data_IF_193866480484
#
_entry.id   IF_193866480484
#
_cell.length_a   1.000
_cell.length_b   1.000
_cell.length_c   1.000
_cell.angle_alpha   90.00
_cell.angle_beta   90.00
_cell.angle_gamma   90.00
#
_symmetry.space_group_name_H-M   'P 1'
#
loop_
_entity.id
_entity.type
_entity.pdbx_description
1 polymer ?
#
# COMPACT_ATOMS: atom_id res chain seq x y z
N UNK A 1 -16.41 10.95 -4.16
CA UNK A 1 -17.35 11.82 -5.28
C UNK A 1 -18.54 11.73 -4.59
N UNK A 2 -19.23 13.25 -4.39
CA UNK A 2 -20.49 13.52 -4.01
C UNK A 2 -20.96 14.09 -5.06
N UNK A 3 -21.97 13.32 -6.04
CA UNK A 3 -22.93 13.80 -7.14
C UNK A 3 -23.96 13.58 -6.48
N UNK A 4 -24.37 14.79 -5.66
CA UNK A 4 -25.83 15.34 -5.42
C UNK A 4 -26.51 16.33 -6.05
N UNK A 5 -26.23 16.65 -7.32
CA UNK A 5 -27.22 17.51 -8.28
C UNK A 5 -27.08 16.53 -9.69
N UNK A 6 -28.36 16.60 -9.75
CA UNK A 6 -28.26 16.85 -11.12
C UNK A 6 -28.36 18.21 -12.60
N UNK A 7 -27.83 18.07 -12.66
CA UNK A 7 -27.32 19.30 -13.55
C UNK A 7 -28.61 18.88 -14.67
N UNK A 8 -28.86 20.78 -14.94
CA UNK A 8 -29.68 20.75 -16.08
C UNK A 8 -29.54 20.09 -18.06
N UNK A 9 -30.35 19.15 -18.28
CA UNK A 9 -30.10 17.85 -19.67
C UNK A 9 -29.07 19.10 -20.68
N UNK A 10 -29.61 20.13 -20.75
CA UNK A 10 -28.53 20.60 -21.40
C UNK A 10 -26.96 20.82 -21.29
N UNK A 11 -26.90 20.90 -20.10
CA UNK A 11 -25.28 21.65 -19.46
C UNK A 11 -24.98 20.02 -19.32
N UNK A 12 -25.52 19.02 -19.47
CA UNK A 12 -25.22 17.94 -19.44
C UNK A 12 -24.84 17.15 -21.03
N UNK A 13 -25.35 17.53 -21.75
CA UNK A 13 -25.11 17.38 -23.35
C UNK A 13 -23.97 17.73 -23.90
N UNK A 14 -24.00 19.31 -22.98
CA UNK A 14 -22.60 20.36 -23.69
C UNK A 14 -21.30 19.45 -22.86
N UNK A 15 -21.49 19.30 -21.88
CA UNK A 15 -20.76 18.11 -21.09
C UNK A 15 -20.03 16.87 -21.54
N UNK A 16 -20.79 16.36 -22.11
CA UNK A 16 -20.55 14.99 -22.93
C UNK A 16 -20.14 15.45 -24.62
N UNK A 17 -21.06 16.39 -24.86
CA UNK A 17 -19.88 16.35 -26.36
C UNK A 17 -18.71 17.04 -26.05
N UNK A 18 -18.37 18.26 -25.29
CA UNK A 18 -16.94 18.28 -24.74
C UNK A 18 -16.23 17.17 -24.60
N UNK A 19 -16.50 16.24 -23.50
CA UNK A 19 -15.80 15.21 -23.19
C UNK A 19 -15.43 14.40 -23.94
N UNK A 20 -16.25 14.14 -25.55
CA UNK A 20 -16.44 13.26 -26.82
C UNK A 20 -15.44 14.23 -27.89
N UNK A 21 -15.86 15.74 -27.95
CA UNK A 21 -14.84 16.31 -28.88
C UNK A 21 -13.25 16.37 -28.81
N UNK A 22 -12.50 15.50 -27.78
CA UNK A 22 -11.26 15.77 -27.77
C UNK A 22 -10.31 14.60 -28.49
N UNK A 23 -8.99 16.04 -28.77
CA UNK A 23 -7.98 14.65 -29.78
C UNK A 23 -7.54 12.89 -29.10
N UNK A 24 -8.16 11.98 -29.69
CA UNK A 24 -7.70 10.55 -29.28
C UNK A 24 -6.32 10.37 -29.81
N UNK A 25 -5.85 9.75 -28.59
CA UNK A 25 -4.32 9.24 -28.40
C UNK A 25 -4.79 7.44 -28.16
N UNK A 26 -3.64 6.65 -29.49
CA UNK A 26 -3.96 5.11 -29.37
C UNK A 26 -2.85 4.79 -28.25
N UNK A 27 -2.89 4.40 -27.10
CA UNK A 27 -1.96 3.75 -26.46
C UNK A 27 -2.47 2.29 -26.33
N UNK A 28 -1.37 1.93 -25.83
CA UNK A 28 -1.33 -0.05 -25.54
C UNK A 28 -1.72 -0.36 -24.04
N UNK A 29 -1.90 -0.70 -23.64
CA UNK A 29 -2.35 -1.41 -21.85
C UNK A 29 -1.54 -1.10 -21.32
N UNK A 30 -0.03 -1.41 -21.27
CA UNK A 30 1.13 -1.14 -20.74
C UNK A 30 1.37 0.42 -20.86
N UNK A 31 1.65 1.06 -22.51
CA UNK A 31 1.79 2.49 -22.10
C UNK A 31 0.42 3.34 -21.26
N UNK A 32 -0.87 3.12 -21.54
CA UNK A 32 -1.47 3.53 -20.67
C UNK A 32 -1.42 3.10 -19.10
N UNK A 33 -0.89 2.24 -18.66
CA UNK A 33 -0.43 1.76 -17.02
C UNK A 33 0.90 2.95 -16.48
N UNK A 34 1.48 2.84 -17.35
CA UNK A 34 2.93 3.71 -16.74
C UNK A 34 2.42 5.20 -17.22
N UNK A 35 1.57 5.52 -18.01
CA UNK A 35 1.19 6.46 -18.33
C UNK A 35 0.02 7.39 -16.49
N UNK A 36 -0.77 6.09 -16.61
CA UNK A 36 -1.29 6.81 -14.98
C UNK A 36 -0.32 6.48 -13.81
N UNK A 37 0.14 5.86 -13.60
CA UNK A 37 1.49 5.95 -12.11
C UNK A 37 2.55 6.83 -12.70
N UNK A 38 2.80 7.35 -13.51
CA UNK A 38 3.73 8.62 -13.77
C UNK A 38 2.83 9.83 -13.55
N UNK A 39 1.62 10.14 -14.25
CA UNK A 39 1.24 11.29 -13.80
C UNK A 39 0.40 11.24 -12.62
N UNK A 40 -0.07 10.29 -11.54
CA UNK A 40 -0.61 10.64 -10.68
C UNK A 40 0.72 10.02 -9.49
N UNK A 41 1.87 10.47 -10.03
CA UNK A 41 3.12 10.26 -9.23
C UNK A 41 3.46 8.83 -8.15
N UNK A 42 3.01 7.91 -8.57
CA UNK A 42 2.87 6.64 -8.36
C UNK A 42 3.99 5.87 -8.10
N UNK A 43 5.26 6.27 -8.55
CA UNK A 43 6.56 5.85 -8.92
C UNK A 43 7.02 5.45 -7.58
N UNK A 44 6.77 6.23 -6.48
CA UNK A 44 7.68 7.00 -5.46
C UNK A 44 6.24 6.91 -3.96
N UNK A 45 6.47 6.89 -2.92
CA UNK A 45 5.71 6.88 -1.66
C UNK A 45 4.96 7.98 -1.75
N UNK A 46 3.41 8.22 -1.76
CA UNK A 46 2.86 9.47 -2.27
C UNK A 46 2.64 10.43 -0.91
N UNK A 47 2.41 8.85 0.21
CA UNK A 47 1.84 9.30 1.42
C UNK A 47 2.88 9.06 2.46
N UNK A 48 3.02 10.00 3.61
CA UNK A 48 4.22 9.33 5.17
C UNK A 48 3.47 7.98 5.48
N UNK A 49 3.96 7.61 5.72
CA UNK A 49 4.33 6.02 6.99
C UNK A 49 3.18 6.21 8.03
N UNK A 50 2.03 5.26 7.77
CA UNK A 50 0.31 5.35 8.41
C UNK A 50 0.10 6.46 8.58
N UNK A 51 0.26 7.36 7.09
CA UNK A 51 -1.42 8.18 6.78
C UNK A 51 -1.81 7.66 5.89
N UNK A 52 -2.06 6.38 5.26
CA UNK A 52 -3.17 5.75 4.63
C UNK A 52 -3.35 4.31 5.41
N UNK A 53 -3.80 4.40 6.28
CA UNK A 53 -4.27 2.78 7.03
C UNK A 53 -5.41 2.08 6.52
N UNK A 54 -5.44 1.42 6.33
CA UNK A 54 -6.54 0.45 5.99
C UNK A 54 -6.88 -0.97 6.92
N UNK A 55 -8.05 -1.16 7.47
CA UNK A 55 -8.61 -2.34 8.00
C UNK A 55 -8.57 -3.36 6.87
N UNK A 56 -7.62 -4.18 7.00
CA UNK A 56 -8.07 -5.34 6.03
C UNK A 56 -8.18 -6.75 6.35
N UNK A 57 -9.37 -7.70 5.90
CA UNK A 57 -9.63 -8.84 6.96
C UNK A 57 -9.06 -10.16 6.32
N UNK A 58 -7.56 -10.43 7.15
CA UNK A 58 -6.52 -11.28 6.85
C UNK A 58 -7.19 -12.85 6.72
N UNK A 59 -7.57 -13.96 6.47
CA UNK A 59 -7.71 -15.32 6.51
C UNK A 59 -6.95 -15.78 7.39
N UNK A 60 -6.46 -16.62 8.43
CA UNK A 60 -5.38 -16.68 9.01
C UNK A 60 -5.50 -18.11 9.50
N UNK A 61 -4.70 -18.82 8.89
CA UNK A 61 -4.84 -20.68 9.68
C UNK A 61 -4.32 -20.71 10.41
N UNK A 62 -4.70 -20.76 11.83
CA UNK A 62 -4.87 -21.25 13.39
C UNK A 62 -4.86 -23.00 13.56
N UNK A 63 -3.53 -23.22 13.86
CA UNK A 63 -3.62 -24.46 14.60
C UNK A 63 -5.22 -24.67 15.29
N UNK A 64 -5.43 -25.96 15.21
CA UNK A 64 -6.25 -26.50 16.50
C UNK A 64 -5.52 -27.36 17.05
N UNK A 65 -4.92 -27.47 18.16
CA UNK A 65 -4.47 -28.37 18.86
C UNK A 65 -5.69 -29.92 18.90
N UNK A 66 -4.95 -30.94 18.75
CA UNK A 66 -5.91 -32.29 19.18
C UNK A 66 -6.41 -32.14 20.75
N UNK A 67 -7.52 -32.50 20.63
CA UNK A 67 -8.57 -32.12 21.99
C UNK A 67 -7.94 -33.23 23.38
N UNK A 68 -7.71 -34.35 22.52
CA UNK A 68 -6.50 -35.07 23.27
C UNK A 68 -5.83 -34.69 24.73
N UNK A 69 -5.05 -33.90 24.12
CA UNK A 69 -3.71 -33.42 24.78
C UNK A 69 -4.20 -32.49 25.87
N UNK A 70 -5.88 -31.82 26.12
CA UNK A 70 -6.10 -31.06 27.02
C UNK A 70 -7.01 -32.03 28.14
N UNK A 71 -6.41 -33.28 28.18
CA UNK A 71 -6.85 -34.20 29.58
C UNK A 71 -5.31 -34.44 30.21
N UNK A 72 -4.21 -33.88 30.09
CA UNK A 72 -2.82 -34.35 30.79
C UNK A 72 -3.40 -32.13 31.38
N UNK A 73 -3.88 -32.05 32.35
CA UNK A 73 -3.39 -30.27 33.01
C UNK A 73 -1.64 -30.13 33.06
N UNK A 74 -1.00 -28.80 33.21
CA UNK A 74 0.02 -29.14 33.44
C UNK A 74 0.43 -29.77 34.78
N UNK A 75 1.44 -29.91 34.59
CA UNK A 75 2.31 -30.79 35.48
C UNK A 75 2.23 -30.31 36.92
N UNK A 76 1.84 -30.94 38.14
CA UNK A 76 1.78 -29.87 39.26
C UNK A 76 3.20 -29.54 39.42
N UNK A 77 2.82 -28.11 40.00
CA UNK A 77 4.23 -26.94 40.41
C UNK A 77 4.50 -27.66 41.40
N UNK A 78 5.48 -28.77 41.64
CA UNK A 78 6.34 -28.55 42.76
C UNK A 78 6.39 -27.72 43.48
N UNK A 79 6.13 -27.44 44.74
CA UNK A 79 6.34 -25.97 45.15
C UNK A 79 7.61 -26.12 46.13
N UNK A 80 8.70 -25.21 45.19
CA UNK A 80 9.83 -25.06 45.64
C UNK A 80 9.87 -24.03 46.84
N UNK A 81 10.94 -24.20 47.65
CA UNK A 81 10.70 -23.19 49.41
C UNK A 81 10.73 -21.90 49.26
N UNK A 82 9.78 -21.56 49.97
CA UNK A 82 10.01 -20.01 50.10
C UNK A 82 11.48 -19.45 50.24
N UNK A 83 11.46 -18.28 49.35
CA UNK A 83 12.93 -17.94 50.07
C UNK A 83 12.61 -16.37 48.77
N UNK A 84 12.48 -14.82 49.61
CA UNK A 84 12.80 -13.66 49.15
C UNK A 84 12.16 -12.83 47.94
N UNK A 85 11.35 -12.02 48.39
CA UNK A 85 10.51 -10.76 47.52
C UNK A 85 11.64 -10.20 47.13
N UNK A 86 11.09 -10.35 45.67
CA UNK A 86 11.42 -9.21 44.52
C UNK A 86 10.55 -8.23 44.11
N UNK A 87 10.56 -7.09 44.01
CA UNK A 87 9.93 -6.34 44.06
C UNK A 87 8.92 -5.81 42.47
N UNK A 88 7.92 -5.47 42.30
CA UNK A 88 7.56 -5.53 41.45
C UNK A 88 8.31 -4.43 40.06
N UNK A 89 8.44 -4.76 39.35
CA UNK A 89 9.44 -3.89 38.08
C UNK A 89 7.92 -3.00 37.21
N UNK A 90 7.84 -1.80 37.21
CA UNK A 90 6.40 -0.84 36.32
C UNK A 90 6.97 -1.18 34.83
N UNK A 91 6.05 0.02 34.12
CA UNK A 91 6.20 -0.69 33.07
C UNK A 91 7.60 -0.20 31.90
N UNK A 92 7.74 -0.43 30.66
CA UNK A 92 9.06 0.19 30.25
C UNK A 92 9.10 -0.55 28.54
N UNK A 93 7.97 0.11 27.54
CA UNK A 93 8.60 0.21 26.04
C UNK A 93 9.35 -1.45 25.81
N UNK A 94 7.75 -1.82 24.78
CA UNK A 94 8.00 -2.45 23.72
C UNK A 94 8.33 -2.16 22.29
N UNK A 95 9.62 -3.09 22.63
CA UNK A 95 10.16 -2.69 21.15
C UNK A 95 9.81 -3.75 20.15
N UNK A 96 9.29 -3.31 18.96
CA UNK A 96 8.83 -4.39 18.09
C UNK A 96 10.09 -5.70 17.20
N UNK A 97 9.96 -6.61 17.14
CA UNK A 97 10.44 -7.20 16.30
C UNK A 97 9.98 -7.42 15.12
N UNK A 98 10.93 -6.24 14.55
CA UNK A 98 10.77 -6.70 12.49
C UNK A 98 11.78 -8.37 12.59
N UNK A 99 11.16 -8.92 11.84
CA UNK A 99 11.80 -10.07 11.39
C UNK A 99 11.96 -10.03 9.91
N UNK A 100 13.51 -10.51 9.45
CA UNK A 100 13.57 -10.97 7.73
C UNK A 100 14.54 -9.96 7.19
N UNK A 101 15.91 -10.09 7.44
CA UNK A 101 17.17 -9.80 6.02
C UNK A 101 18.12 -9.53 7.55
N UNK A 102 19.28 -10.28 6.59
CA UNK A 102 20.58 -10.29 7.15
C UNK A 102 21.06 -9.00 6.47
N UNK A 103 21.27 -7.65 6.47
CA UNK A 103 21.97 -6.88 5.84
C UNK A 103 23.68 -6.94 6.79
N UNK A 104 24.34 -7.37 6.50
CA UNK A 104 25.56 -7.65 6.56
C UNK A 104 26.69 -6.43 6.14
N UNK A 105 26.40 -5.14 5.69
CA UNK A 105 27.51 -4.30 5.38
C UNK A 105 27.22 -3.40 5.85
N UNK A 106 26.13 -2.72 6.69
CA UNK A 106 26.26 -1.83 7.68
C UNK A 106 26.33 -2.51 9.38
N UNK A 107 27.77 -2.91 9.02
CA UNK A 107 28.05 -3.11 10.58
C UNK A 107 27.39 -1.34 11.47
N UNK A 108 26.71 -1.76 12.41
CA UNK A 108 26.37 -0.81 13.36
C UNK A 108 27.81 -1.20 14.37
N UNK A 109 28.49 -0.29 14.35
CA UNK A 109 29.37 -0.18 14.90
C UNK A 109 29.43 0.11 16.45
N UNK A 110 28.58 -1.18 16.98
CA UNK A 110 28.33 -0.75 18.72
C UNK A 110 29.59 -0.31 19.18
N UNK A 111 29.77 0.65 19.92
CA UNK A 111 31.06 1.39 20.79
C UNK A 111 30.67 0.14 21.74
N UNK A 112 31.26 -0.20 22.26
CA UNK A 112 30.95 -1.73 23.13
C UNK A 112 32.05 -1.28 24.20
N UNK A 113 33.10 -0.19 24.08
CA UNK A 113 33.53 0.36 25.47
C UNK A 113 32.26 1.25 26.31
N UNK A 114 31.66 2.12 25.40
CA UNK A 114 30.34 2.87 25.77
C UNK A 114 29.27 1.95 26.77
N UNK A 115 29.04 0.80 25.72
CA UNK A 115 28.33 -0.18 26.95
C UNK A 115 28.31 -0.58 27.83
N UNK A 116 29.74 -1.61 27.82
CA UNK A 116 30.23 -1.82 29.03
C UNK A 116 30.62 -1.27 30.34
N UNK A 117 30.71 0.21 30.34
CA UNK A 117 31.26 0.80 31.30
C UNK A 117 29.55 1.66 31.98
N UNK A 118 28.52 0.94 31.68
CA UNK A 118 27.21 0.91 32.57
C UNK A 118 27.44 -0.21 33.42
N UNK A 119 26.96 0.32 34.55
CA UNK A 119 27.14 -1.32 35.88
C UNK A 119 25.86 -1.80 35.61
N UNK A 120 24.40 -1.12 35.11
CA UNK A 120 23.87 -2.33 35.09
C UNK A 120 23.60 -2.72 34.15
N UNK A 121 24.87 -2.88 32.63
CA UNK A 121 25.17 -4.50 31.80
C UNK A 121 26.22 -5.46 32.15
N UNK A 122 26.97 -5.01 33.16
CA UNK A 122 27.47 -6.13 34.24
C UNK A 122 27.08 -6.89 34.64
N UNK A 123 26.05 -6.42 35.60
CA UNK A 123 24.85 -7.20 36.49
C UNK A 123 23.84 -8.01 35.25
N UNK A 124 23.59 -7.23 33.96
CA UNK A 124 22.99 -8.40 32.66
C UNK A 124 23.85 -9.51 32.19
N UNK A 125 24.91 -8.62 32.37
CA UNK A 125 25.76 -9.97 31.52
C UNK A 125 25.97 -11.45 32.95
N UNK A 126 25.96 -10.94 33.70
CA UNK A 126 26.38 -12.11 35.06
C UNK A 126 25.17 -12.56 34.82
N UNK A 127 23.63 -12.00 34.89
CA UNK A 127 22.69 -12.94 34.93
C UNK A 127 22.54 -13.65 33.85
N UNK A 128 22.69 -13.10 32.54
CA UNK A 128 22.98 -13.51 31.44
C UNK A 128 23.89 -15.09 31.11
N UNK A 129 24.81 -14.78 31.86
CA UNK A 129 26.04 -15.97 32.27
C UNK A 129 25.66 -17.05 32.68
N UNK A 130 25.12 -16.91 33.61
CA UNK A 130 24.05 -17.83 34.77
C UNK A 130 23.54 -18.66 34.22
N UNK A 131 22.66 -18.22 33.00
CA UNK A 131 22.13 -18.91 31.89
C UNK A 131 22.87 -20.29 31.17
N UNK A 132 22.70 -20.96 31.48
CA UNK A 132 23.90 -22.13 31.38
C UNK A 132 23.36 -22.65 29.21
N UNK A 133 24.44 -22.36 28.67
CA UNK A 133 23.99 -22.95 27.33
C UNK A 133 22.93 -24.04 27.21
N UNK A 134 22.84 -25.13 27.85
CA UNK A 134 22.31 -26.39 28.10
C UNK A 134 20.60 -25.38 28.26
N UNK A 135 20.68 -24.36 29.09
CA UNK A 135 19.05 -24.03 29.61
C UNK A 135 18.50 -23.33 28.13
N UNK A 136 19.42 -22.54 27.55
CA UNK A 136 18.98 -21.52 26.31
C UNK A 136 18.70 -22.83 25.49
N UNK A 137 19.64 -23.68 24.95
CA UNK A 137 19.31 -24.42 23.79
C UNK A 137 17.83 -25.70 24.28
N UNK A 138 17.82 -25.68 25.74
CA UNK A 138 16.77 -26.71 26.09
C UNK A 138 15.52 -25.45 25.91
N UNK A 139 15.28 -24.44 26.24
CA UNK A 139 14.48 -23.27 26.10
C UNK A 139 13.93 -23.50 24.55
N UNK A 140 14.69 -23.20 23.45
CA UNK A 140 14.74 -23.20 22.24
C UNK A 140 14.63 -24.68 21.56
N UNK A 141 14.98 -25.78 22.11
CA UNK A 141 14.51 -27.11 21.78
C UNK A 141 12.99 -27.04 22.42
N UNK A 142 12.74 -26.46 23.08
CA UNK A 142 10.65 -27.04 23.79
C UNK A 142 10.30 -25.81 22.87
N UNK A 143 10.92 -24.44 22.50
CA UNK A 143 10.00 -23.71 21.38
C UNK A 143 10.12 -24.88 20.31
N UNK A 144 10.96 -25.11 19.61
CA UNK A 144 11.00 -25.95 18.47
C UNK A 144 9.77 -27.05 18.66
N UNK A 145 9.93 -28.20 19.48
CA UNK A 145 9.09 -29.22 20.16
C UNK A 145 7.66 -28.54 20.09
N UNK A 146 6.92 -27.00 20.64
CA UNK A 146 6.08 -27.20 20.70
C UNK A 146 5.40 -26.36 19.52
N UNK A 147 6.24 -26.14 18.37
CA UNK A 147 5.60 -25.54 17.15
C UNK A 147 5.04 -27.17 16.70
N UNK A 148 3.25 -26.51 16.29
CA UNK A 148 2.48 -28.01 15.85
C UNK A 148 3.08 -28.10 14.72
N UNK A 149 3.44 -29.63 14.72
CA UNK A 149 3.66 -30.86 13.57
C UNK A 149 2.64 -30.41 12.36
N UNK A 150 3.60 -30.54 11.69
CA UNK A 150 2.35 -30.32 10.07
C UNK A 150 1.00 -31.04 9.62
N UNK A 151 0.80 -31.94 11.06
CA UNK A 151 -0.40 -33.21 10.75
C UNK A 151 -1.67 -32.69 11.81
N UNK A 152 -1.75 -31.81 12.05
CA UNK A 152 -2.58 -31.22 13.06
C UNK A 152 -3.75 -30.61 12.44
N UNK A 153 -5.41 -30.42 13.04
CA UNK A 153 -5.95 -29.88 12.24
C UNK A 153 -5.99 -28.05 12.74
N UNK A 154 -6.59 -27.59 11.59
CA UNK A 154 -6.37 -26.24 11.06
C UNK A 154 -8.08 -25.74 10.89
N UNK A 155 -8.37 -24.69 11.61
CA UNK A 155 -9.36 -23.72 11.06
C UNK A 155 -9.08 -22.51 10.67
N UNK A 156 -9.70 -21.94 9.41
CA UNK A 156 -9.82 -20.50 9.56
C UNK A 156 -10.23 -19.40 9.98
N UNK A 157 -9.55 -18.50 10.44
CA UNK A 157 -10.48 -17.33 10.91
C UNK A 157 -10.26 -15.98 10.53
N UNK A 158 -10.60 -15.02 10.18
CA UNK A 158 -10.61 -13.70 9.93
C UNK A 158 -10.40 -13.12 10.79
N UNK A 159 -9.29 -12.15 10.36
CA UNK A 159 -8.57 -11.28 11.64
C UNK A 159 -8.63 -9.73 10.93
N UNK A 160 -8.98 -8.97 11.58
CA UNK A 160 -8.92 -7.38 11.21
C UNK A 160 -7.18 -6.86 11.48
N UNK A 161 -6.72 -6.88 10.26
CA UNK A 161 -4.81 -6.14 10.20
C UNK A 161 -4.92 -4.93 9.57
N UNK A 162 -4.59 -4.01 10.38
CA UNK A 162 -4.78 -2.38 9.96
C UNK A 162 -3.08 -2.69 9.06
N UNK A 163 -3.02 -2.18 8.22
CA UNK A 163 -2.14 -1.97 7.17
C UNK A 163 -1.81 -0.22 6.78
N UNK A 164 -0.66 0.09 6.45
CA UNK A 164 -0.62 1.44 5.70
C UNK A 164 -0.80 0.87 4.21
N UNK A 165 -1.85 1.31 3.69
CA UNK A 165 -1.92 0.74 2.19
C UNK A 165 -1.87 2.00 1.59
N UNK A 166 -0.02 2.49 1.45
CA UNK A 166 0.95 3.75 0.38
C UNK A 166 1.08 2.75 -1.11
N UNK A 167 0.42 2.71 -2.11
CA UNK A 167 0.57 2.24 -3.20
C UNK A 167 1.74 2.78 -3.74
N UNK A 168 2.66 2.12 -4.58
CA UNK A 168 3.96 1.83 -4.94
C UNK A 168 3.73 1.04 -6.14
N UNK A 169 3.48 1.78 -7.02
CA UNK A 169 4.07 1.02 -8.58
C UNK A 169 4.75 1.36 -9.47
N UNK A 170 5.43 0.03 -9.99
CA UNK A 170 6.81 -0.09 -10.93
C UNK A 170 6.22 0.11 -12.11
N UNK A 171 7.01 0.21 -13.14
CA UNK A 171 6.76 0.55 -14.74
C UNK A 171 6.10 -0.84 -15.10
N UNK A 172 5.38 -1.22 -15.83
CA UNK A 172 5.57 -2.46 -16.75
C UNK A 172 6.01 -3.38 -17.09
N UNK A 173 7.18 -2.49 -17.92
CA UNK A 173 8.25 -3.55 -17.88
C UNK A 173 9.21 -4.51 -16.96
N UNK A 174 9.19 -3.74 -15.90
CA UNK A 174 9.78 -4.37 -14.56
C UNK A 174 8.92 -5.16 -13.68
N UNK A 175 7.66 -5.63 -14.00
CA UNK A 175 6.37 -6.46 -13.47
C UNK A 175 6.66 -7.92 -14.25
N UNK A 176 6.78 -8.78 -12.89
CA UNK A 176 6.76 -9.87 -13.28
C UNK A 176 5.45 -9.99 -14.75
N UNK A 177 6.15 -11.21 -15.82
CA UNK A 177 5.00 -10.84 -16.90
C UNK A 177 4.22 -12.74 -17.06
N UNK A 178 3.32 -13.25 -17.18
CA UNK A 178 1.82 -12.72 -17.04
C UNK A 178 1.99 -11.99 -15.52
N UNK A 179 0.99 -10.90 -15.65
CA UNK A 179 0.22 -10.30 -14.03
C UNK A 179 -0.48 -10.93 -14.16
N UNK A 180 -1.14 -11.13 -13.02
CA UNK A 180 -2.01 -11.67 -12.13
C UNK A 180 -3.67 -11.61 -13.25
N UNK A 181 -4.39 -12.47 -12.91
CA UNK A 181 -5.90 -12.08 -13.80
C UNK A 181 -6.59 -10.86 -13.60
N UNK A 182 -6.62 -10.37 -12.01
CA UNK A 182 -7.00 -9.38 -11.78
C UNK A 182 -6.65 -8.36 -11.69
N UNK A 183 -5.33 -7.83 -12.49
CA UNK A 183 -4.11 -6.90 -12.70
C UNK A 183 -5.00 -6.18 -13.92
N UNK A 184 -4.82 -5.06 -13.64
CA UNK A 184 -5.01 -3.59 -14.74
C UNK A 184 -4.61 -4.39 -16.25
N UNK A 185 -2.79 -4.25 -16.16
CA UNK A 185 -2.53 -5.22 -17.57
C UNK A 185 -2.99 -6.37 -18.47
N UNK A 186 -3.88 -7.59 -17.31
CA UNK A 186 -4.24 -8.30 -17.77
C UNK A 186 -5.31 -8.04 -18.49
N UNK A 187 -6.19 -7.09 -17.81
CA UNK A 187 -7.97 -6.69 -18.06
C UNK A 187 -7.80 -5.67 -19.57
N UNK A 188 -6.75 -5.05 -19.86
CA UNK A 188 -5.93 -4.05 -20.76
C UNK A 188 -5.51 -4.79 -22.03
N UNK A 189 -5.35 -6.39 -22.31
CA UNK A 189 -4.98 -7.75 -23.07
C UNK A 189 -3.62 -7.76 -23.54
N UNK A 190 -2.73 -7.61 -21.98
CA UNK A 190 -1.57 -8.26 -21.81
C UNK A 190 -2.02 -9.72 -22.12
N UNK A 191 -1.32 -10.86 -23.13
CA UNK A 191 -2.04 -12.25 -22.92
C UNK A 191 -0.90 -13.10 -22.44
N UNK A 192 -1.57 -14.69 -22.39
CA UNK A 192 -1.06 -15.56 -21.03
C UNK A 192 0.13 -15.95 -21.62
N UNK A 193 1.32 -16.44 -21.02
CA UNK A 193 2.52 -17.18 -21.46
C UNK A 193 1.98 -18.77 -21.66
N UNK A 194 0.62 -18.98 -21.19
CA UNK A 194 0.67 -20.67 -21.31
C UNK A 194 -0.29 -21.32 -22.53
N UNK A 195 -0.55 -20.23 -23.46
CA UNK A 195 -0.75 -20.69 -24.84
C UNK A 195 -0.19 -19.88 -25.83
N UNK A 196 0.10 -20.79 -27.17
CA UNK A 196 0.98 -20.30 -28.28
C UNK A 196 -1.00 -19.42 -28.85
N UNK A 197 -0.31 -18.70 -29.64
CA UNK A 197 -1.43 -17.88 -30.22
C UNK A 197 -2.44 -16.91 -29.92
N UNK A 198 -2.26 -16.84 -28.35
CA UNK A 198 -2.88 -16.16 -27.53
C UNK A 198 -2.72 -14.51 -27.63
N UNK A 199 -3.65 -13.57 -28.95
CA UNK A 199 -3.05 -12.45 -28.72
C UNK A 199 -4.03 -11.24 -28.47
N UNK A 200 -4.07 -9.84 -28.52
CA UNK A 200 -4.49 -8.81 -27.71
C UNK A 200 -5.73 -8.70 -28.18
N UNK A 201 -6.53 -8.63 -27.03
CA UNK A 201 -7.91 -8.46 -28.10
C UNK A 201 -7.98 -6.61 -27.77
N UNK A 202 -8.20 -6.09 -29.14
CA UNK A 202 -8.98 -4.81 -29.11
C UNK A 202 -10.50 -4.56 -29.49
N UNK A 203 -10.94 -4.92 -28.35
CA UNK A 203 -12.18 -5.01 -27.99
C UNK A 203 -12.70 -4.12 -27.16
N UNK A 204 -13.06 -3.09 -26.41
CA UNK A 204 -13.48 -2.48 -25.72
C UNK A 204 -14.53 -3.03 -24.58
N UNK A 205 -14.26 -3.36 -23.06
CA UNK A 205 -14.93 -3.93 -21.95
C UNK A 205 -15.41 -3.26 -21.31
N UNK A 206 -16.89 -3.84 -21.12
CA UNK A 206 -17.36 -3.09 -19.78
C UNK A 206 -16.45 -2.96 -18.63
N UNK A 207 -15.64 -4.51 -18.20
CA UNK A 207 -14.21 -4.79 -17.68
C UNK A 207 -13.56 -3.58 -17.37
N UNK A 208 -13.05 -3.30 -18.82
CA UNK A 208 -12.10 -2.17 -18.77
C UNK A 208 -12.34 -0.96 -18.42
N UNK A 209 -13.69 -0.62 -19.00
CA UNK A 209 -14.63 0.76 -18.28
C UNK A 209 -14.56 0.63 -16.66
N UNK A 210 -15.13 -0.10 -16.17
CA UNK A 210 -15.32 -0.10 -14.66
C UNK A 210 -13.98 -0.37 -13.68
N UNK A 211 -12.57 -0.64 -14.77
CA UNK A 211 -11.72 -0.56 -13.50
C UNK A 211 -10.78 0.95 -14.35
N UNK A 212 -11.15 1.49 -15.02
CA UNK A 212 -10.86 2.98 -15.36
C UNK A 212 -11.79 3.79 -14.15
N UNK A 213 -12.54 3.34 -13.72
CA UNK A 213 -13.78 4.41 -13.14
C UNK A 213 -13.32 4.00 -11.53
N UNK A 214 -13.28 2.54 -11.20
CA UNK A 214 -13.15 2.39 -9.42
C UNK A 214 -11.75 1.74 -9.86
N UNK A 215 -11.32 1.39 -10.39
CA UNK A 215 -9.67 1.00 -9.90
C UNK A 215 -8.97 1.23 -9.33
N UNK A 216 -7.81 0.50 -8.26
CA UNK A 216 -7.32 0.90 -7.47
C UNK A 216 -6.14 1.64 -8.35
N UNK A 217 -5.70 1.83 -9.49
CA UNK A 217 -4.68 2.43 -10.05
C UNK A 217 -5.22 3.98 -10.16
N UNK A 218 -6.13 3.95 -10.65
CA UNK A 218 -6.67 5.71 -11.11
C UNK A 218 -7.25 5.81 -10.37
N UNK A 219 -7.87 5.81 -8.69
CA UNK A 219 -8.25 6.41 -7.75
C UNK A 219 -7.00 6.62 -6.65
N UNK A 220 -5.94 5.77 -6.79
CA UNK A 220 -4.87 6.24 -6.14
C UNK A 220 -4.38 7.61 -6.43
N UNK A 221 -4.31 7.52 -8.33
CA UNK A 221 -3.25 8.15 -9.10
C UNK A 221 -3.78 9.67 -9.23
N UNK A 222 -5.25 9.57 -8.99
CA UNK A 222 -6.04 10.73 -9.08
C UNK A 222 -6.07 11.71 -7.87
N UNK A 223 -5.95 10.94 -6.65
CA UNK A 223 -5.44 11.21 -4.98
C UNK A 223 -4.57 12.58 -5.28
N UNK A 224 -4.28 13.28 -4.29
CA UNK A 224 -3.10 14.47 -4.05
C UNK A 224 -2.38 13.98 -2.94
N UNK A 225 -1.15 13.67 -2.79
CA UNK A 225 -0.46 13.35 -1.51
C UNK A 225 0.64 14.16 -0.82
N UNK A 226 0.79 13.81 0.24
CA UNK A 226 1.41 14.87 0.68
C UNK A 226 3.26 15.36 0.36
N UNK A 227 3.68 14.50 -0.21
CA UNK A 227 4.93 13.91 -0.85
C UNK A 227 4.53 14.35 -2.08
N UNK A 228 3.78 14.74 -2.84
CA UNK A 228 3.43 15.43 -4.06
C UNK A 228 3.95 16.45 -4.16
N UNK A 229 4.86 16.90 -5.38
CA UNK A 229 5.25 17.99 -5.99
C UNK A 229 3.86 19.54 -5.79
N UNK A 230 3.17 18.67 -6.32
CA UNK A 230 1.19 19.32 -6.87
C UNK A 230 0.97 20.35 -5.38
N UNK A 231 1.35 18.79 -4.07
CA UNK A 231 0.24 19.72 -2.35
C UNK A 231 0.94 20.42 -2.36
N UNK A 232 2.10 21.06 -2.39
CA UNK A 232 2.61 22.41 -1.86
C UNK A 232 2.34 23.60 -2.99
N UNK A 233 1.25 23.36 -3.90
CA UNK A 233 1.16 24.50 -4.67
C UNK A 233 -0.73 24.10 -4.05
N UNK A 234 -0.87 23.75 -3.69
CA UNK A 234 -2.67 23.14 -3.49
C UNK A 234 -2.62 23.89 -2.36
N UNK A 235 -1.89 23.14 -0.98
CA UNK A 235 -1.87 23.83 0.12
C UNK A 235 -0.44 24.24 0.94
N UNK A 236 -0.82 25.27 1.19
CA UNK A 236 0.84 25.86 2.43
C UNK A 236 0.74 27.23 1.58
N UNK A 237 1.92 27.85 1.79
CA UNK A 237 2.64 29.35 1.94
C UNK A 237 2.58 29.65 1.03
N UNK A 238 2.87 28.35 -0.51
CA UNK A 238 3.37 28.98 -1.65
C UNK A 238 2.26 28.81 -2.96
N UNK A 239 0.90 28.88 -2.30
CA UNK A 239 -0.60 28.78 -3.23
C UNK A 239 -0.40 29.20 -4.17
N UNK A 240 -0.33 28.59 -5.21
CA UNK A 240 -0.83 28.82 -6.41
C UNK A 240 -1.19 27.80 -7.53
N UNK A 241 -2.77 27.99 -7.58
CA UNK A 241 -3.61 27.29 -8.07
C UNK A 241 -3.91 26.87 -9.69
N UNK A 242 -3.49 28.15 -9.88
CA UNK A 242 -3.05 27.93 -11.79
C UNK A 242 -2.16 27.34 -12.65
N UNK A 243 -0.73 27.76 -11.38
CA UNK A 243 0.70 26.65 -11.94
C UNK A 243 0.27 25.00 -11.58
N UNK A 244 -0.87 24.59 -10.66
CA UNK A 244 -0.84 23.52 -9.94
C UNK A 244 -1.61 22.84 -11.33
N UNK A 245 -3.30 23.55 -11.74
CA UNK A 245 -3.35 23.43 -13.17
C UNK A 245 -2.63 22.76 -14.24
N UNK A 246 -1.91 24.03 -14.72
CA UNK A 246 -1.18 23.75 -15.56
C UNK A 246 0.08 22.51 -15.26
N UNK A 247 0.87 22.34 -14.29
CA UNK A 247 1.34 21.09 -14.20
C UNK A 247 0.77 20.21 -14.34
N UNK A 248 -0.62 19.85 -13.97
CA UNK A 248 -1.75 18.64 -13.87
C UNK A 248 -1.51 18.38 -15.70
N UNK A 249 -2.16 19.32 -16.46
CA UNK A 249 -1.94 19.17 -17.89
C UNK A 249 -0.50 18.87 -18.95
N UNK A 250 0.28 18.96 -18.59
CA UNK A 250 1.67 18.79 -18.77
C UNK A 250 1.57 17.58 -18.56
N UNK A 251 1.61 17.19 -17.23
CA UNK A 251 1.55 15.40 -16.94
C UNK A 251 0.73 14.29 -17.76
N UNK A 252 -0.61 15.19 -17.69
CA UNK A 252 -1.70 14.21 -18.59
C UNK A 252 -1.10 14.18 -20.01
N UNK A 253 -1.64 15.01 -20.43
CA UNK A 253 -1.98 15.50 -21.60
C UNK A 253 -0.53 16.26 -22.29
N UNK A 254 0.81 16.26 -22.03
CA UNK A 254 1.82 17.10 -22.19
C UNK A 254 1.59 18.30 -23.12
N UNK A 255 0.44 19.23 -22.24
CA UNK A 255 0.17 20.44 -23.04
C UNK A 255 -0.07 21.03 -22.60
N UNK A 256 -0.41 22.50 -22.60
CA UNK A 256 -0.48 23.50 -21.68
C UNK A 256 -2.52 23.14 -21.16
N UNK A 257 -2.99 23.93 -20.72
CA UNK A 257 -4.41 24.33 -20.71
C UNK A 257 -5.40 24.97 -21.40
N UNK A 258 -5.95 25.58 -22.49
CA UNK A 258 -6.66 26.76 -23.12
C UNK A 258 -7.00 27.28 -21.96
N UNK A 259 -8.04 28.79 -22.34
CA UNK A 259 -8.67 29.29 -20.92
C UNK A 259 -9.71 29.21 -20.65
N UNK A 260 -10.67 28.33 -21.84
CA UNK A 260 -11.68 27.89 -20.93
C UNK A 260 -11.38 26.76 -19.79
N UNK A 261 -10.58 25.58 -20.32
CA UNK A 261 -10.61 24.42 -19.64
C UNK A 261 -9.63 25.29 -17.80
N UNK A 262 -8.82 26.36 -18.00
CA UNK A 262 -8.05 26.70 -16.68
C UNK A 262 -9.41 27.42 -16.44
N UNK A 263 -10.54 28.00 -16.51
CA UNK A 263 -11.75 28.36 -16.22
C UNK A 263 -12.13 27.52 -15.23
N UNK A 264 -12.53 26.50 -15.95
CA UNK A 264 -13.29 25.31 -15.67
C UNK A 264 -12.50 24.66 -14.13
N UNK A 265 -11.14 24.40 -14.60
CA UNK A 265 -10.84 23.74 -13.69
C UNK A 265 -10.15 24.59 -12.10
N UNK A 266 -10.02 25.95 -12.04
CA UNK A 266 -10.04 27.04 -11.25
C UNK A 266 -11.42 27.08 -10.93
N UNK A 267 -12.83 26.62 -11.47
CA UNK A 267 -14.06 26.40 -10.09
C UNK A 267 -13.78 25.11 -9.50
N UNK A 268 -13.53 23.68 -10.32
CA UNK A 268 -13.43 22.99 -9.16
C UNK A 268 -12.96 22.58 -8.21
N UNK A 269 -11.36 23.59 -7.99
CA UNK A 269 -10.66 23.76 -7.29
C UNK A 269 -11.06 25.08 -5.84
N UNK A 270 -11.91 25.72 -6.61
CA UNK A 270 -12.82 26.69 -5.93
C UNK A 270 -13.15 26.30 -4.29
N UNK A 271 -13.28 25.12 -3.97
CA UNK A 271 -13.97 24.35 -2.62
C UNK A 271 -13.00 24.27 -2.03
N UNK A 272 -12.48 22.96 -2.48
CA UNK A 272 -11.80 22.25 -2.33
C UNK A 272 -10.43 21.95 -2.85
N UNK A 273 -9.10 22.63 -3.02
CA UNK A 273 -7.97 22.39 -3.65
C UNK A 273 -7.60 21.16 -3.97
N UNK A 274 -7.39 20.33 -2.84
CA UNK A 274 -6.82 19.08 -2.67
C UNK A 274 -8.02 18.02 -3.28
N UNK A 275 -9.20 17.69 -3.38
CA UNK A 275 -10.27 17.14 -3.54
C UNK A 275 -10.44 17.16 -4.98
N UNK A 276 -10.95 18.56 -5.38
CA UNK A 276 -11.24 19.25 -6.31
C UNK A 276 -9.93 18.59 -7.71
N UNK A 277 -8.99 19.08 -7.37
CA UNK A 277 -7.60 18.51 -8.04
C UNK A 277 -7.97 17.16 -8.13
N UNK A 278 -8.06 16.05 -6.90
CA UNK A 278 -8.43 15.10 -7.23
C UNK A 278 -9.58 14.35 -8.02
N UNK A 279 -10.93 15.20 -8.45
CA UNK A 279 -11.75 15.20 -9.03
C UNK A 279 -11.35 15.62 -10.56
N UNK A 280 -10.89 16.81 -10.67
CA UNK A 280 -9.97 17.40 -11.87
C UNK A 280 -9.02 16.00 -12.64
N UNK A 281 -8.34 15.32 -11.80
CA UNK A 281 -7.45 14.06 -12.45
C UNK A 281 -8.47 13.41 -12.97
N UNK A 282 -9.17 12.99 -11.96
CA UNK A 282 -10.37 11.43 -12.24
C UNK A 282 -10.94 11.92 -13.56
N UNK A 283 -11.24 12.90 -13.82
CA UNK A 283 -12.09 13.39 -14.62
C UNK A 283 -11.17 13.38 -15.88
N UNK A 284 -10.00 14.06 -16.16
CA UNK A 284 -8.85 13.67 -16.95
C UNK A 284 -8.28 12.58 -17.52
N UNK A 285 -8.12 11.23 -16.49
CA UNK A 285 -7.97 10.09 -16.67
C UNK A 285 -9.45 9.39 -17.34
N UNK A 286 -10.61 9.84 -17.79
CA UNK A 286 -11.58 8.62 -17.68
C UNK A 286 -11.59 9.84 -19.31
N UNK A 287 -11.25 10.85 -19.75
CA UNK A 287 -12.06 11.56 -20.87
C UNK A 287 -11.24 11.08 -21.74
N UNK A 288 -11.53 11.53 -23.34
CA UNK A 288 -11.49 10.93 -24.16
C UNK A 288 -9.88 10.89 -25.09
N UNK A 289 -9.11 12.48 -24.66
CA UNK A 289 -7.99 12.39 -24.46
C UNK A 289 -6.61 11.76 -24.19
N UNK A 290 -7.11 10.88 -22.84
CA UNK A 290 -6.35 9.87 -21.94
C UNK A 290 -7.22 8.49 -22.34
N UNK A 291 -7.81 8.78 -23.27
CA UNK A 291 -8.57 7.12 -23.36
C UNK A 291 -7.85 6.30 -24.05
N UNK A 292 -7.70 4.93 -23.68
CA UNK A 292 -7.31 4.17 -24.55
C UNK A 292 -8.73 3.63 -25.66
N UNK A 293 -8.54 3.64 -26.70
CA UNK A 293 -9.24 3.64 -28.11
C UNK A 293 -9.12 2.01 -28.20
N UNK A 294 -9.47 0.89 -28.42
CA UNK A 294 -8.44 0.10 -29.04
C UNK A 294 -8.39 -0.20 -30.58
#
# INVERSE_FOLDING_TARGET
GRLDAEPPAKARREAEMAFVAGTTRRMIGEALFDSIAVAGNLTEYKWPAGANQKTVQVRQRVYLGDEETAKDGPPPVEKSPVVGRVPAMGGGSAMQAQGGGYDLENSISLDFGALLARDEVEDELESMRMQSNEELEARRMALMNARPTRRGKYKYVYRDQTVDDNPRYSSSFRMATPAPPDHFLRIFGQPGRDRLGDFRNFHASMRQALMMLNGKLTHEAARVGTYESLHGLLQGEGKNLSEAVRRTYLYLFTRTPSKIEMEEAMALLAESPVEGMADLRWAMFNSHEFKFIP
#
